data_IF_241520802984
#
_entry.id   IF_241520802984
#
_cell.length_a   1.000
_cell.length_b   1.000
_cell.length_c   1.000
_cell.angle_alpha   90.00
_cell.angle_beta   90.00
_cell.angle_gamma   90.00
#
_symmetry.space_group_name_H-M   'P 1'
#
loop_
_entity.id
_entity.type
_entity.pdbx_description
1 polymer ?
#
# COMPACT_ATOMS: atom_id res chain seq x y z
N UNK A 1 -6.94 15.43 -19.36
CA UNK A 1 -5.88 15.17 -18.83
C UNK A 1 -4.15 15.79 -19.13
N UNK A 2 -3.77 16.52 -18.58
CA UNK A 2 -2.30 17.21 -19.43
C UNK A 2 -1.29 15.70 -19.50
N UNK A 3 -0.92 14.89 -20.18
CA UNK A 3 -0.34 14.38 -20.77
C UNK A 3 1.28 14.42 -20.32
N UNK A 4 1.89 13.16 -19.47
CA UNK A 4 2.98 13.19 -19.16
C UNK A 4 3.94 13.40 -19.59
N UNK A 5 5.18 14.34 -19.71
CA UNK A 5 6.10 13.89 -21.16
C UNK A 5 7.12 12.49 -20.12
N UNK A 6 7.99 12.36 -21.08
CA UNK A 6 8.86 10.79 -20.76
C UNK A 6 10.11 11.82 -19.87
N UNK A 7 10.58 12.78 -20.28
CA UNK A 7 11.72 13.60 -19.43
C UNK A 7 10.64 14.33 -17.63
N UNK A 8 9.60 15.02 -17.39
CA UNK A 8 8.87 15.09 -16.58
C UNK A 8 8.74 13.75 -16.12
N UNK A 9 8.37 12.70 -16.62
CA UNK A 9 8.23 11.39 -15.77
C UNK A 9 9.43 10.93 -14.47
N UNK A 10 10.89 11.07 -15.73
CA UNK A 10 12.20 10.40 -15.02
C UNK A 10 12.36 11.44 -14.27
N UNK A 11 12.54 12.89 -14.18
CA UNK A 11 12.56 13.89 -13.05
C UNK A 11 12.07 13.67 -11.89
N UNK A 12 10.38 13.35 -12.08
CA UNK A 12 9.57 12.92 -10.93
C UNK A 12 10.40 11.60 -10.42
N UNK A 13 10.66 10.44 -10.72
CA UNK A 13 11.19 9.27 -10.93
C UNK A 13 12.54 9.28 -9.68
N UNK A 14 13.46 9.98 -10.22
CA UNK A 14 14.42 10.28 -9.96
C UNK A 14 14.61 11.25 -8.65
N UNK A 15 13.48 12.27 -8.32
CA UNK A 15 13.49 13.25 -7.19
C UNK A 15 12.69 12.00 -6.15
N UNK A 16 12.19 11.47 -6.38
CA UNK A 16 11.17 10.57 -5.63
C UNK A 16 12.56 9.62 -5.09
N UNK A 17 13.14 8.70 -5.73
CA UNK A 17 14.35 7.82 -5.16
C UNK A 17 15.46 9.00 -4.35
N UNK A 18 15.74 10.17 -4.90
CA UNK A 18 16.72 11.40 -3.63
C UNK A 18 16.13 11.29 -2.50
N UNK A 19 14.60 11.62 -1.96
CA UNK A 19 14.00 11.96 -0.94
C UNK A 19 14.13 10.76 -0.36
N UNK A 20 14.26 9.43 -0.45
CA UNK A 20 13.84 8.45 -0.06
C UNK A 20 15.20 8.21 0.46
N UNK A 21 16.39 8.53 0.09
CA UNK A 21 17.72 8.40 0.46
C UNK A 21 17.58 9.06 1.43
N UNK A 22 17.06 10.24 2.27
CA UNK A 22 17.39 10.87 3.21
C UNK A 22 16.08 10.69 4.17
N UNK A 23 15.34 9.30 4.01
CA UNK A 23 14.21 9.36 4.71
C UNK A 23 14.85 7.28 5.74
N UNK A 24 14.71 7.71 7.62
CA UNK A 24 15.25 6.39 7.68
C UNK A 24 14.28 5.33 7.35
N UNK A 25 14.48 4.62 6.81
CA UNK A 25 14.11 2.73 7.17
C UNK A 25 13.02 2.68 7.90
N UNK A 26 11.94 2.02 7.57
CA UNK A 26 10.75 2.19 8.47
C UNK A 26 11.21 0.84 9.94
N UNK A 27 10.34 1.00 10.60
CA UNK A 27 10.48 -0.43 11.56
C UNK A 27 10.46 -1.72 10.59
N UNK A 28 11.32 -2.65 11.31
CA UNK A 28 10.68 -4.35 10.92
C UNK A 28 9.67 -4.70 11.12
N UNK A 29 8.90 -5.61 10.14
CA UNK A 29 7.56 -5.85 10.28
C UNK A 29 7.77 -7.60 10.35
N UNK A 30 7.07 -8.17 11.53
CA UNK A 30 7.19 -9.60 11.23
C UNK A 30 6.71 -9.95 9.91
N UNK A 31 5.62 -9.38 8.88
CA UNK A 31 5.44 -10.21 7.42
C UNK A 31 6.75 -10.78 6.40
N UNK A 32 7.97 -9.78 7.09
CA UNK A 32 8.75 -9.89 6.05
C UNK A 32 9.36 -11.22 6.38
N UNK A 33 9.22 -11.31 7.66
CA UNK A 33 9.91 -13.03 7.53
C UNK A 33 9.20 -14.32 6.48
N UNK A 34 7.91 -13.60 6.72
CA UNK A 34 7.43 -14.73 5.53
C UNK A 34 6.82 -14.59 4.22
N UNK A 35 7.60 -13.13 3.90
CA UNK A 35 7.64 -12.49 2.10
C UNK A 35 9.38 -13.50 1.49
N UNK A 36 8.19 -14.49 0.32
CA UNK A 36 9.13 -14.98 0.05
C UNK A 36 10.40 -14.54 -0.99
N UNK A 37 11.56 -15.08 -1.44
CA UNK A 37 12.32 -14.16 -2.29
C UNK A 37 11.66 -14.18 -3.70
N UNK A 38 11.89 -13.23 -4.36
CA UNK A 38 11.44 -12.67 -5.49
C UNK A 38 11.15 -13.67 -6.30
N UNK A 39 9.81 -14.03 -6.69
CA UNK A 39 9.91 -15.62 -8.20
C UNK A 39 9.74 -14.63 -9.46
N UNK A 40 8.78 -15.11 -10.06
CA UNK A 40 8.35 -14.94 -11.39
C UNK A 40 6.88 -14.59 -11.09
N UNK A 41 6.10 -14.06 -9.86
CA UNK A 41 5.09 -13.87 -9.21
C UNK A 41 5.22 -12.41 -9.10
N UNK A 42 4.59 -11.32 -9.40
CA UNK A 42 4.50 -9.78 -8.78
C UNK A 42 4.17 -10.37 -7.44
N UNK A 43 4.78 -10.02 -6.39
CA UNK A 43 4.76 -9.43 -4.98
C UNK A 43 3.46 -8.76 -4.70
N UNK A 44 2.32 -8.33 -4.33
CA UNK A 44 1.40 -7.32 -3.68
C UNK A 44 1.38 -7.24 -2.52
N UNK A 45 1.51 -6.16 -1.59
CA UNK A 45 1.31 -5.80 0.00
C UNK A 45 0.25 -4.86 -0.19
N UNK A 46 -1.16 -5.69 -0.09
CA UNK A 46 -1.78 -4.88 0.23
C UNK A 46 -2.76 -4.66 1.94
N UNK A 47 -3.15 -3.73 2.86
CA UNK A 47 -3.05 -3.18 3.54
C UNK A 47 -4.06 -2.40 4.49
N UNK A 48 -4.61 -1.71 4.93
CA UNK A 48 -5.06 -0.25 5.40
C UNK A 48 -4.67 1.17 5.42
N UNK A 49 -5.16 2.00 4.89
CA UNK A 49 -3.81 3.37 4.95
C UNK A 49 -3.66 3.69 6.26
N UNK A 50 -2.33 3.59 6.51
CA UNK A 50 -1.79 4.27 7.33
C UNK A 50 -0.67 2.96 8.51
N UNK A 51 -1.30 1.65 7.95
CA UNK A 51 -0.64 0.37 8.40
C UNK A 51 0.91 0.21 8.33
N UNK A 52 1.43 1.29 7.36
CA UNK A 52 2.98 1.12 7.05
C UNK A 52 3.69 0.46 5.94
N UNK A 53 2.62 0.44 4.38
CA UNK A 53 2.87 -0.15 2.88
C UNK A 53 4.38 0.80 2.37
N UNK A 54 4.01 1.92 2.75
CA UNK A 54 5.47 2.54 2.02
C UNK A 54 6.57 2.24 2.86
N UNK A 55 6.57 2.25 4.05
CA UNK A 55 7.15 2.24 5.09
C UNK A 55 8.30 0.84 4.82
N UNK A 56 7.55 -0.31 4.64
CA UNK A 56 7.75 -1.60 4.44
C UNK A 56 8.63 -1.51 3.12
N UNK A 57 8.07 -1.02 1.51
CA UNK A 57 8.83 -1.06 0.83
C UNK A 57 9.84 -0.22 0.52
N UNK A 58 10.11 0.70 1.49
CA UNK A 58 11.42 1.57 1.71
C UNK A 58 12.45 0.77 2.02
N UNK A 59 12.05 0.22 3.13
CA UNK A 59 13.07 -0.67 3.87
C UNK A 59 13.63 -2.46 2.73
N UNK A 60 12.38 -2.48 2.25
CA UNK A 60 12.70 -3.47 1.01
C UNK A 60 13.94 -2.68 -0.10
N UNK A 61 13.77 -1.45 0.00
CA UNK A 61 14.51 -1.20 -0.96
C UNK A 61 15.68 -0.68 -0.66
N UNK A 62 16.14 0.00 0.72
CA UNK A 62 17.00 0.05 1.27
C UNK A 62 17.90 -1.21 1.78
N UNK A 63 17.54 -2.01 2.26
CA UNK A 63 18.22 -3.07 2.89
C UNK A 63 18.16 -4.46 1.67
N UNK A 64 17.33 -4.77 1.18
CA UNK A 64 16.70 -5.75 0.33
C UNK A 64 17.44 -5.88 -1.70
N UNK A 65 16.88 -4.64 -1.82
CA UNK A 65 17.24 -4.23 -3.25
C UNK A 65 17.72 -2.57 -3.63
N UNK A 66 18.60 -2.65 -3.06
CA UNK A 66 19.25 -0.61 -3.34
C UNK A 66 19.10 -0.14 -4.61
N UNK A 67 19.53 -1.59 -5.33
CA UNK A 67 19.51 -1.28 -7.29
C UNK A 67 18.28 -1.27 -8.22
N UNK A 68 17.42 -1.90 -7.00
CA UNK A 68 15.98 -1.54 -7.90
C UNK A 68 15.25 -0.18 -8.91
N UNK A 69 14.80 -0.49 -9.29
CA UNK A 69 13.72 0.61 -9.79
C UNK A 69 12.57 1.28 -9.00
N UNK A 70 11.94 2.51 -8.27
CA UNK A 70 11.14 2.68 -7.53
C UNK A 70 10.66 3.74 -8.26
N UNK A 71 9.14 3.48 -8.28
CA UNK A 71 7.81 4.57 -8.27
C UNK A 71 6.66 5.00 -7.23
N UNK A 72 6.80 5.87 -7.05
CA UNK A 72 5.83 6.18 -5.71
C UNK A 72 4.38 7.11 -7.08
N UNK A 73 3.39 6.00 -7.32
CA UNK A 73 1.96 6.70 -7.73
C UNK A 73 1.25 7.14 -6.71
N UNK A 74 1.54 7.37 -5.67
CA UNK A 74 0.30 8.11 -4.35
C UNK A 74 1.35 9.85 -4.44
N UNK A 75 2.06 9.90 -5.76
CA UNK A 75 2.92 11.04 -5.70
C UNK A 75 1.54 12.54 -6.55
N UNK A 76 1.51 13.22 -5.94
CA UNK A 76 0.48 13.93 -6.70
C UNK A 76 0.79 14.18 -8.26
N UNK A 77 2.01 14.46 -8.40
CA UNK A 77 2.51 14.86 -9.69
C UNK A 77 2.85 13.61 -10.31
N UNK A 78 2.53 12.41 -10.32
CA UNK A 78 1.35 11.06 -11.14
C UNK A 78 -0.10 11.32 -11.06
N UNK A 79 -0.27 12.12 -10.50
CA UNK A 79 -1.82 12.25 -10.55
C UNK A 79 -2.68 12.47 -12.40
N UNK A 80 -3.49 11.69 -12.44
CA UNK A 80 -4.17 10.91 -13.81
C UNK A 80 -3.23 9.82 -14.41
N UNK A 81 -1.84 9.69 -13.80
CA UNK A 81 -1.21 8.72 -14.53
C UNK A 81 -2.22 7.84 -15.28
N UNK A 82 -1.96 7.34 -16.95
CA UNK A 82 -3.03 6.14 -17.45
C UNK A 82 -1.73 5.28 -17.76
N UNK A 83 -2.67 4.70 -18.96
CA UNK A 83 -2.08 3.17 -18.98
C UNK A 83 -1.25 3.91 -20.65
N UNK A 84 -1.41 4.74 -21.16
CA UNK A 84 -0.52 5.95 -22.26
C UNK A 84 0.52 5.94 -21.82
N UNK A 85 0.67 6.43 -20.36
CA UNK A 85 1.75 6.59 -19.81
C UNK A 85 2.67 5.91 -18.86
N UNK A 86 2.40 4.24 -19.31
CA UNK A 86 3.39 3.28 -19.08
C UNK A 86 4.07 2.96 -20.16
N UNK A 87 3.73 3.49 -21.26
CA UNK A 87 5.08 3.42 -22.54
C UNK A 87 5.84 3.84 -22.07
N UNK A 88 5.94 4.99 -21.59
CA UNK A 88 7.51 6.48 -21.19
C UNK A 88 7.78 5.50 -19.54
N UNK A 89 6.86 4.73 -18.70
CA UNK A 89 7.75 4.12 -17.92
C UNK A 89 8.73 3.27 -18.09
N UNK A 90 8.10 1.98 -19.26
CA UNK A 90 8.48 0.84 -19.90
C UNK A 90 9.99 1.40 -20.43
N UNK A 91 10.14 2.71 -21.31
CA UNK A 91 11.28 3.03 -22.05
C UNK A 91 12.27 3.15 -20.72
N UNK A 92 12.04 4.29 -19.83
CA UNK A 92 12.97 4.52 -18.39
C UNK A 92 13.11 3.09 -17.86
N UNK A 93 12.45 1.95 -17.67
CA UNK A 93 12.70 1.10 -16.73
C UNK A 93 13.86 0.27 -18.03
N UNK A 94 13.67 -0.12 -19.24
CA UNK A 94 14.14 -0.92 -19.90
C UNK A 94 15.65 0.01 -20.43
N UNK A 95 15.72 1.35 -20.49
CA UNK A 95 17.07 2.15 -20.46
C UNK A 95 17.71 2.04 -19.21
N UNK A 96 17.23 1.81 -18.13
CA UNK A 96 17.80 2.01 -16.64
C UNK A 96 18.47 0.04 -16.25
N UNK A 97 18.04 -0.61 -17.32
CA UNK A 97 18.89 -1.36 -16.90
C UNK A 97 18.21 -2.97 -15.60
N UNK A 98 17.57 -2.29 -15.00
CA UNK A 98 16.95 -2.67 -13.57
C UNK A 98 16.24 -3.88 -13.76
N UNK A 99 16.48 -5.11 -13.40
CA UNK A 99 15.62 -6.62 -13.16
C UNK A 99 14.63 -6.78 -12.06
N UNK A 100 14.97 -5.22 -11.21
CA UNK A 100 13.88 -5.62 -9.97
C UNK A 100 12.81 -3.84 -9.86
N UNK A 101 11.73 -3.76 -9.68
CA UNK A 101 10.81 -2.81 -9.48
C UNK A 101 10.25 -2.70 -8.40
N UNK A 102 9.88 -1.89 -7.81
CA UNK A 102 9.07 -1.19 -6.43
C UNK A 102 8.28 -0.31 -7.06
N UNK A 103 6.75 -0.36 -6.18
CA UNK A 103 5.91 0.55 -6.85
C UNK A 103 4.80 0.66 -5.69
N UNK A 104 5.08 1.84 -5.51
CA UNK A 104 4.17 2.51 -3.82
C UNK A 104 2.81 2.80 -4.96
N UNK A 105 1.70 1.80 -4.54
CA UNK A 105 0.79 2.49 -4.86
C UNK A 105 0.30 2.24 -6.58
N UNK A 106 0.61 1.26 -6.95
CA UNK A 106 0.73 1.21 -8.01
C UNK A 106 -1.00 1.15 -8.68
N UNK A 107 -1.79 0.71 -7.53
CA UNK A 107 -3.57 0.57 -7.98
C UNK A 107 -3.93 1.67 -8.40
N UNK A 108 -2.88 2.84 -8.40
CA UNK A 108 -3.76 4.43 -8.52
C UNK A 108 -3.77 4.78 -10.26
N UNK A 109 -2.63 4.03 -10.98
CA UNK A 109 -2.51 3.68 -12.47
C UNK A 109 -3.70 3.30 -12.91
N UNK A 110 -3.99 3.38 -14.54
CA UNK A 110 -5.20 2.94 -15.06
C UNK A 110 -4.26 1.90 -15.79
N UNK A 111 -4.16 0.66 -16.18
CA UNK A 111 -3.79 -0.36 -16.60
C UNK A 111 -2.51 -0.65 -16.34
N UNK A 112 -1.94 -1.13 -14.56
CA UNK A 112 -1.34 -1.60 -13.82
C UNK A 112 -0.77 -2.73 -14.57
N UNK A 113 -2.45 -3.88 -14.33
CA UNK A 113 -2.27 -5.39 -14.85
C UNK A 113 -1.85 -5.47 -15.60
N UNK A 114 -2.08 -5.05 -17.08
CA UNK A 114 -1.62 -5.45 -17.91
C UNK A 114 0.03 -5.35 -18.35
N UNK A 115 0.27 -3.76 -17.67
CA UNK A 115 2.06 -3.41 -17.97
C UNK A 115 2.57 -4.18 -16.84
N UNK A 116 2.31 -4.74 -15.86
CA UNK A 116 3.04 -5.16 -14.60
C UNK A 116 2.88 -6.78 -15.69
N UNK A 117 1.89 -7.61 -15.72
CA UNK A 117 1.87 -8.94 -16.04
C UNK A 117 3.03 -8.88 -17.35
N UNK A 118 3.15 -7.89 -18.58
CA UNK A 118 4.11 -8.33 -19.38
C UNK A 118 5.40 -7.90 -18.98
N UNK A 119 5.61 -6.57 -18.01
CA UNK A 119 6.71 -6.59 -17.37
C UNK A 119 7.86 -8.21 -16.43
N UNK A 120 6.67 -9.03 -16.01
CA UNK A 120 6.70 -10.18 -15.51
C UNK A 120 7.51 -11.27 -16.48
N UNK A 121 6.55 -11.14 -17.22
CA UNK A 121 7.38 -11.92 -18.76
C UNK A 121 8.17 -11.75 -19.12
N UNK A 122 8.49 -10.52 -18.93
CA UNK A 122 10.23 -10.31 -19.85
C UNK A 122 10.80 -10.36 -18.40
N UNK A 123 10.73 -11.14 -17.60
CA UNK A 123 11.70 -11.24 -16.13
C UNK A 123 12.04 -10.08 -15.40
N UNK A 124 11.12 -9.19 -15.15
CA UNK A 124 11.28 -8.33 -14.08
C UNK A 124 10.32 -8.49 -12.93
N UNK A 125 11.32 -8.63 -11.80
CA UNK A 125 10.70 -9.09 -10.65
C UNK A 125 10.30 -7.85 -9.87
N UNK A 126 8.42 -7.76 -9.87
CA UNK A 126 8.03 -6.70 -9.51
C UNK A 126 7.31 -7.03 -7.45
N UNK A 127 7.64 -6.23 -6.86
CA UNK A 127 6.86 -5.83 -5.43
C UNK A 127 6.43 -4.58 -5.87
N UNK A 128 5.03 -4.76 -5.26
CA UNK A 128 4.12 -3.22 -4.97
C UNK A 128 3.04 -3.54 -3.36
N UNK A 129 2.75 -1.94 -3.38
CA UNK A 129 1.61 -1.76 -2.52
C UNK A 129 1.03 -1.35 -2.94
N UNK A 130 -0.50 -2.14 -2.46
CA UNK A 130 -1.81 -1.96 -3.35
C UNK A 130 -2.64 -1.52 -2.35
N UNK A 131 -3.85 -0.12 -2.27
CA UNK A 131 -5.02 -0.49 -0.90
C UNK A 131 -5.24 -2.10 -0.74
N UNK A 132 -6.02 -1.90 0.41
CA UNK A 132 -6.94 -3.18 0.88
C UNK A 132 -8.15 -3.59 0.07
N UNK A 133 -8.59 -2.94 -0.49
CA UNK A 133 -9.49 -2.72 -1.37
C UNK A 133 -8.97 -4.18 -2.55
N UNK A 134 -8.19 -3.31 -3.45
CA UNK A 134 -7.55 -3.58 -4.81
C UNK A 134 -6.86 -4.91 -4.12
N UNK A 135 -6.29 -5.36 -3.03
CA UNK A 135 -5.87 -6.72 -2.33
C UNK A 135 -7.10 -7.78 -2.46
N UNK A 136 -8.26 -7.31 -1.57
CA UNK A 136 -9.32 -8.05 -1.77
C UNK A 136 -10.18 -8.12 -2.54
N UNK A 137 -10.31 -7.55 -3.51
CA UNK A 137 -11.00 -7.93 -4.90
C UNK A 137 -9.70 -8.89 -5.78
N UNK A 138 -8.54 -8.76 -5.75
CA UNK A 138 -8.10 -9.65 -6.51
C UNK A 138 -7.85 -10.92 -6.31
N UNK A 139 -7.83 -11.12 -4.52
CA UNK A 139 -7.79 -12.19 -3.83
C UNK A 139 -9.31 -12.99 -4.35
N UNK A 140 -10.56 -12.37 -4.31
CA UNK A 140 -11.42 -13.02 -4.47
C UNK A 140 -11.80 -13.26 -5.91
N UNK A 141 -11.09 -12.48 -6.75
CA UNK A 141 -11.13 -12.96 -8.06
C UNK A 141 -9.80 -14.18 -8.78
N UNK A 142 -9.10 -14.55 -7.70
CA UNK A 142 -8.48 -16.05 -7.58
C UNK A 142 -9.70 -16.62 -7.03
N UNK A 143 -10.36 -17.10 -7.76
CA UNK A 143 -11.49 -18.29 -7.77
C UNK A 143 -10.62 -20.11 -8.06
N UNK A 144 -11.23 -21.11 -7.04
CA UNK A 144 -10.35 -22.08 -7.18
C UNK A 144 -10.79 -23.16 -8.60
N UNK A 145 -11.32 -22.13 -9.21
CA UNK A 145 -12.00 -23.04 -10.30
C UNK A 145 -11.79 -22.71 -11.95
N UNK A 146 -10.23 -21.52 -11.38
CA UNK A 146 -9.71 -20.79 -12.42
C UNK A 146 -10.16 -20.00 -13.70
N UNK A 147 -11.75 -19.74 -13.10
CA UNK A 147 -12.58 -18.47 -14.11
C UNK A 147 -12.47 -17.52 -13.45
N UNK A 148 -11.54 -16.77 -12.86
CA UNK A 148 -11.25 -15.80 -12.57
C UNK A 148 -10.26 -14.58 -13.47
N UNK A 149 -10.93 -14.00 -14.02
CA UNK A 149 -10.60 -12.73 -14.74
C UNK A 149 -9.07 -11.88 -14.89
N UNK A 150 -8.09 -12.40 -13.56
CA UNK A 150 -7.17 -11.69 -12.87
C UNK A 150 -6.31 -13.14 -13.22
N UNK A 151 -5.24 -12.59 -13.84
CA UNK A 151 -3.94 -13.57 -14.49
C UNK A 151 -3.05 -13.96 -13.14
N UNK A 152 -2.57 -15.25 -13.13
CA UNK A 152 -2.05 -15.80 -12.03
C UNK A 152 -0.32 -15.30 -11.95
N UNK A 153 -0.05 -14.38 -11.76
CA UNK A 153 0.90 -13.57 -11.65
C UNK A 153 1.01 -13.07 -10.32
N UNK A 154 0.24 -12.80 -9.24
CA UNK A 154 0.17 -12.19 -8.03
C UNK A 154 0.51 -13.48 -7.19
N UNK A 155 1.40 -12.85 -6.16
CA UNK A 155 1.35 -13.21 -4.90
C UNK A 155 0.92 -12.03 -4.12
N UNK A 156 -0.06 -12.48 -3.65
CA UNK A 156 -1.12 -11.43 -2.63
C UNK A 156 -0.22 -11.80 -1.16
N UNK A 157 0.08 -10.64 -0.55
CA UNK A 157 0.26 -10.62 1.46
C UNK A 157 -0.61 -9.26 1.94
N UNK A 158 -1.20 -9.85 3.24
CA UNK A 158 -1.83 -8.52 3.99
C UNK A 158 -0.64 -7.87 4.70
N UNK A 159 -0.29 -6.89 4.80
CA UNK A 159 -0.43 -6.14 6.27
C UNK A 159 -0.76 -5.55 6.76
N UNK A 160 -0.87 -6.45 7.81
CA UNK A 160 -2.31 -5.62 9.32
C UNK A 160 -1.14 -4.07 10.31
N UNK A 161 -1.65 -3.60 10.46
CA UNK A 161 -1.73 -3.13 11.65
C UNK A 161 -0.39 -3.27 12.47
N UNK A 162 0.39 -2.64 13.33
CA UNK A 162 1.16 -3.63 14.36
C UNK A 162 0.64 -4.41 15.03
N UNK A 163 1.56 -5.48 15.35
CA UNK A 163 1.02 -6.88 16.44
C UNK A 163 1.62 -5.92 17.45
N UNK A 164 1.27 -6.76 18.67
CA UNK A 164 1.73 -6.44 20.04
C UNK A 164 2.89 -6.46 19.93
N UNK A 165 3.55 -7.41 19.79
CA UNK A 165 4.84 -7.75 19.58
C UNK A 165 6.13 -6.83 18.91
N UNK A 166 5.59 -6.47 17.61
CA UNK A 166 5.98 -5.24 16.54
C UNK A 166 5.69 -3.84 17.30
N UNK A 167 4.39 -3.62 18.22
CA UNK A 167 4.56 -2.48 19.01
C UNK A 167 5.46 -2.54 20.28
N UNK A 168 5.84 -3.81 21.27
CA UNK A 168 6.81 -3.61 22.12
C UNK A 168 8.15 -3.31 21.74
N UNK A 169 8.17 -3.87 20.30
CA UNK A 169 9.51 -3.82 19.70
C UNK A 169 10.07 -2.39 19.15
N UNK A 170 8.82 -1.42 18.33
CA UNK A 170 8.56 -0.29 18.03
C UNK A 170 8.73 1.08 19.56
N UNK A 171 8.28 0.61 20.29
CA UNK A 171 8.76 1.55 21.66
C UNK A 171 9.74 1.13 22.73
N UNK A 172 9.95 0.10 22.71
CA UNK A 172 11.15 -0.31 23.30
C UNK A 172 10.89 -0.75 24.60
N UNK A 173 9.52 -1.47 24.49
CA UNK A 173 9.02 -1.66 26.16
C UNK A 173 9.00 -2.97 26.49
N UNK A 174 9.10 -3.25 27.48
CA UNK A 174 8.93 -4.89 28.37
C UNK A 174 7.56 -5.09 27.81
N UNK A 175 7.71 -6.32 27.55
CA UNK A 175 6.02 -6.98 27.93
C UNK A 175 5.75 -6.94 29.47
N UNK A 176 4.50 -6.44 29.41
CA UNK A 176 3.65 -6.30 30.86
C UNK A 176 2.47 -5.69 30.72
N UNK A 177 1.42 -5.93 31.82
CA UNK A 177 0.05 -5.18 31.86
C UNK A 177 0.21 -3.72 31.52
N UNK A 178 1.38 -3.12 31.73
CA UNK A 178 1.62 -1.68 31.56
C UNK A 178 1.32 -1.26 29.82
N UNK A 179 2.52 -2.06 29.21
CA UNK A 179 2.26 -2.10 27.81
C UNK A 179 1.17 -2.89 26.91
N UNK A 180 0.71 -3.74 27.92
CA UNK A 180 -0.77 -4.24 27.13
C UNK A 180 -1.85 -3.01 27.02
N UNK A 181 -1.88 -2.32 28.30
CA UNK A 181 -2.97 -1.14 28.61
C UNK A 181 -2.41 -0.12 27.64
N UNK A 182 -1.46 0.42 27.18
CA UNK A 182 -0.89 1.91 26.43
C UNK A 182 -1.51 0.97 25.07
N UNK A 183 -0.98 -0.30 24.80
CA UNK A 183 -1.75 -0.73 23.21
C UNK A 183 -3.11 -0.34 22.52
N UNK A 184 -3.68 -0.84 23.85
CA UNK A 184 -4.79 -1.30 23.40
C UNK A 184 -5.23 0.25 23.87
N UNK A 185 -5.18 1.42 24.35
CA UNK A 185 -5.48 2.95 24.55
C UNK A 185 -4.56 3.65 22.95
N UNK A 186 -3.87 3.44 22.57
CA UNK A 186 -3.34 4.23 21.55
C UNK A 186 -3.63 3.58 20.31
N UNK A 187 -3.96 1.95 20.26
CA UNK A 187 -4.34 1.24 18.76
C UNK A 187 -2.67 1.14 18.31
N UNK A 188 -2.52 0.18 17.44
CA UNK A 188 -1.75 -0.26 16.43
C UNK A 188 -1.31 0.34 14.89
N UNK A 189 -1.54 1.55 14.94
CA UNK A 189 -1.05 2.51 13.77
C UNK A 189 0.34 2.97 14.09
N UNK A 190 1.34 2.88 13.39
CA UNK A 190 2.47 3.25 13.49
C UNK A 190 2.66 4.37 13.57
N UNK A 191 2.04 5.16 12.84
CA UNK A 191 2.36 6.85 12.83
C UNK A 191 1.44 7.15 13.63
N UNK A 192 0.20 6.30 14.78
CA UNK A 192 -0.51 7.45 15.33
C UNK A 192 0.71 7.54 17.05
N UNK A 193 1.31 5.59 16.92
CA UNK A 193 2.01 5.59 18.16
C UNK A 193 2.95 6.48 18.08
N UNK A 194 3.58 6.69 16.93
CA UNK A 194 4.88 7.68 16.95
C UNK A 194 4.63 9.06 17.25
N UNK A 195 3.06 9.63 16.92
CA UNK A 195 2.96 10.91 17.22
C UNK A 195 2.26 11.70 18.10
N UNK A 196 1.52 10.27 18.63
CA UNK A 196 0.52 10.01 19.88
C UNK A 196 -0.70 11.54 19.95
N UNK A 197 -1.01 11.83 18.26
CA UNK A 197 -1.58 13.14 18.37
C UNK A 197 -3.40 12.83 18.04
N UNK A 198 -4.00 12.91 18.66
CA UNK A 198 -5.39 12.80 18.49
C UNK A 198 -6.00 13.58 16.99
N UNK A 199 -5.47 14.80 16.60
CA UNK A 199 -5.66 14.96 15.15
C UNK A 199 -5.62 14.62 13.83
N UNK A 200 -4.15 13.64 14.36
CA UNK A 200 -3.75 12.52 12.82
C UNK A 200 -4.89 11.38 13.33
N UNK A 201 -5.22 10.77 14.05
CA UNK A 201 -6.46 10.11 14.41
C UNK A 201 -7.35 10.82 13.50
N UNK A 202 -8.08 11.92 13.78
CA UNK A 202 -8.83 12.29 12.60
C UNK A 202 -8.53 12.52 10.98
N UNK A 203 -7.66 13.06 11.41
CA UNK A 203 -7.35 12.80 9.83
C UNK A 203 -7.40 11.62 9.12
N UNK A 204 -6.42 10.77 9.72
CA UNK A 204 -6.74 9.26 9.30
C UNK A 204 -7.88 8.60 8.88
N UNK A 205 -8.72 9.23 9.73
CA UNK A 205 -10.41 8.84 9.56
C UNK A 205 -11.34 8.75 8.39
N UNK A 206 -10.75 10.49 8.10
CA UNK A 206 -11.68 10.95 7.34
C UNK A 206 -10.89 10.67 5.67
N UNK A 207 -9.21 10.30 6.14
CA UNK A 207 -9.13 10.13 4.63
C UNK A 207 -9.50 8.36 4.05
N UNK A 208 -9.60 7.68 5.15
CA UNK A 208 -10.21 6.69 5.19
C UNK A 208 -11.67 6.74 4.29
N UNK A 209 -12.60 7.28 4.94
CA UNK A 209 -13.59 7.23 4.62
C UNK A 209 -13.62 8.17 3.17
N UNK A 210 -13.04 9.21 3.15
CA UNK A 210 -13.16 9.84 2.19
C UNK A 210 -12.71 9.83 0.62
N UNK A 211 -11.51 8.88 1.00
CA UNK A 211 -10.35 8.52 -0.18
C UNK A 211 -10.75 7.39 -0.70
N UNK A 212 -10.67 6.39 0.50
CA UNK A 212 -10.41 4.97 -0.06
C UNK A 212 -12.14 4.28 0.06
N UNK A 213 -13.32 4.31 1.20
CA UNK A 213 -14.13 4.24 0.61
C UNK A 213 -15.30 4.49 0.03
N UNK A 214 -15.11 5.94 -0.45
CA UNK A 214 -16.17 6.57 -1.49
C UNK A 214 -15.56 6.04 -2.44
N UNK A 215 -14.03 6.47 -2.87
CA UNK A 215 -13.67 5.96 -4.15
C UNK A 215 -13.78 4.49 -4.59
N UNK A 216 -13.66 3.73 -3.63
CA UNK A 216 -14.24 2.42 -3.96
C UNK A 216 -14.48 1.59 -4.07
N UNK A 217 -16.25 2.48 -3.14
CA UNK A 217 -17.64 2.16 -3.33
C UNK A 217 -18.48 2.93 -4.37
N UNK A 218 -17.69 3.92 -5.12
CA UNK A 218 -18.77 4.83 -5.44
C UNK A 218 -19.58 5.58 -5.05
N UNK A 219 -19.80 5.63 -3.84
CA UNK A 219 -20.56 6.02 -2.75
C UNK A 219 -20.63 7.79 -3.34
N UNK A 220 -21.76 8.40 -3.40
CA UNK A 220 -22.38 9.56 -3.70
C UNK A 220 -22.68 10.21 -2.43
N UNK A 221 -23.66 9.38 -1.32
CA UNK A 221 -23.79 10.24 -0.62
C UNK A 221 -22.61 9.89 0.74
N UNK A 222 -21.86 11.10 0.45
CA UNK A 222 -20.59 11.19 1.98
C UNK A 222 -20.66 11.49 3.55
N UNK A 223 -22.63 11.97 3.78
CA UNK A 223 -23.23 11.87 5.00
C UNK A 223 -23.43 10.77 5.48
N UNK A 224 -24.55 10.23 4.56
CA UNK A 224 -24.62 8.72 5.40
C UNK A 224 -23.92 7.95 5.18
N UNK A 225 -22.80 7.65 4.40
CA UNK A 225 -21.35 6.89 4.73
C UNK A 225 -20.73 7.52 5.92
N UNK A 226 -20.78 8.44 6.13
CA UNK A 226 -20.07 9.54 7.80
C UNK A 226 -20.69 8.64 9.23
N UNK A 227 -21.97 8.93 9.28
CA UNK A 227 -23.35 8.45 9.69
C UNK A 227 -23.31 7.42 10.26
N UNK A 228 -23.09 5.92 9.31
CA UNK A 228 -22.95 4.75 9.11
C UNK A 228 -21.65 4.40 9.82
N UNK A 229 -20.73 5.02 9.49
CA UNK A 229 -18.77 4.90 10.28
C UNK A 229 -19.03 4.99 11.64
N UNK A 230 -19.74 6.26 11.81
CA UNK A 230 -20.32 6.57 13.70
C UNK A 230 -20.29 5.60 14.34
N UNK A 231 -21.85 5.01 13.44
CA UNK A 231 -22.82 3.70 13.81
C UNK A 231 -21.82 2.64 14.34
N UNK A 232 -20.88 2.36 13.24
CA UNK A 232 -20.73 1.37 13.72
C UNK A 232 -19.27 1.17 14.60
N UNK A 233 -18.38 2.63 14.88
CA UNK A 233 -17.40 2.76 16.24
C UNK A 233 -17.98 2.71 17.25
N UNK A 234 -19.29 3.74 17.57
CA UNK A 234 -20.21 3.51 18.24
C UNK A 234 -20.81 2.33 18.93
N UNK A 235 -20.76 1.20 18.30
CA UNK A 235 -21.31 -0.32 17.92
C UNK A 235 -20.28 -1.17 17.73
N UNK A 236 -18.88 -1.38 18.27
CA UNK A 236 -18.27 -1.91 18.44
C UNK A 236 -18.46 -3.05 19.22
N UNK A 237 -18.93 -4.70 18.40
CA UNK A 237 -19.16 -5.70 18.73
C UNK A 237 -19.97 -5.85 19.12
N UNK A 238 -21.20 -5.01 18.49
CA UNK A 238 -22.86 -5.88 18.35
C UNK A 238 -23.07 -5.55 16.88
N UNK A 239 -23.94 -6.98 16.88
CA UNK A 239 -24.58 -7.46 15.21
C UNK A 239 -24.81 -5.63 14.56
N UNK A 240 -24.63 -5.86 13.58
CA UNK A 240 -25.15 -4.76 12.47
C UNK A 240 -25.74 -5.88 11.40
N UNK A 241 -27.14 -5.26 10.84
CA UNK A 241 -27.77 -5.40 10.04
C UNK A 241 -28.03 -4.23 9.03
N UNK A 242 -27.99 -4.51 7.62
CA UNK A 242 -27.83 -3.40 6.77
C UNK A 242 -29.54 -2.78 6.62
N UNK A 243 -30.45 -3.18 7.61
CA UNK A 243 -31.79 -2.51 7.80
C UNK A 243 -32.26 -2.37 9.35
N UNK A 244 -31.16 -1.88 9.66
CA UNK A 244 -31.17 -0.99 10.91
C UNK A 244 -31.03 0.36 10.84
#
# INVERSE_FOLDING_TARGET
TVMITKTALENIVSKQRKMLANVSPGHPREIEESIPYLTDRMLLIGGVRGCGRSALLHRMLNNDYPEAWYTDFDDPRLGGFDAGDFTKLDRLLEESGKGIALFNRIDLAAGWIEFCDRKIRQGIKIVSTVSLETLLRLAKAERPDGTGAVPDIFSLRRLDLFSYNEFLSFTHKPAGEQAVNEFLSRGAFPGLIKTGHTEALHQLYTEILCKDAVIAGGIRDRNTLQRMALHLITNTGEPVTANK
#
